data_IF_167829544425
#
_entry.id   IF_167829544425
#
_cell.length_a   1.000
_cell.length_b   1.000
_cell.length_c   1.000
_cell.angle_alpha   90.00
_cell.angle_beta   90.00
_cell.angle_gamma   90.00
#
_symmetry.space_group_name_H-M   'P 1'
#
loop_
_entity.id
_entity.type
_entity.pdbx_description
1 polymer ?
#
# COMPACT_ATOMS: atom_id res chain seq x y z
N UNK A 1 7.70 -2.74 12.75
CA UNK A 1 6.63 -1.83 11.55
C UNK A 1 6.87 -0.29 12.32
N UNK A 2 6.58 0.91 11.23
CA UNK A 2 6.63 2.53 11.44
C UNK A 2 5.55 2.81 11.93
N UNK A 3 5.99 4.09 12.62
CA UNK A 3 4.81 4.93 13.09
C UNK A 3 3.86 5.25 11.92
N UNK A 4 4.36 5.84 10.64
CA UNK A 4 3.41 6.49 9.81
C UNK A 4 2.91 5.35 9.18
N UNK A 5 2.89 3.99 9.01
CA UNK A 5 2.47 3.05 7.89
C UNK A 5 1.12 2.79 8.94
N UNK A 6 1.86 2.81 10.29
CA UNK A 6 0.58 1.87 11.29
C UNK A 6 -0.24 2.64 11.83
N UNK A 7 -0.18 4.65 11.74
CA UNK A 7 -1.42 5.66 11.51
C UNK A 7 -1.80 5.29 10.36
N UNK A 8 -1.81 5.16 9.48
CA UNK A 8 -2.32 4.92 8.17
C UNK A 8 -3.15 3.92 7.70
N UNK A 9 -2.78 2.88 8.36
CA UNK A 9 -3.47 1.51 8.63
C UNK A 9 -4.35 1.46 9.20
N UNK A 10 -4.57 2.54 10.49
CA UNK A 10 -5.58 2.24 11.80
C UNK A 10 -4.85 1.63 12.78
N UNK A 11 -3.64 1.00 12.68
CA UNK A 11 -2.72 -0.54 13.47
C UNK A 11 -2.52 0.52 14.56
N UNK A 12 -2.79 1.68 15.15
CA UNK A 12 -2.24 2.62 16.43
C UNK A 12 -2.94 1.92 17.25
N UNK A 13 -2.28 1.26 18.84
CA UNK A 13 -2.65 1.18 19.93
C UNK A 13 -3.89 2.95 20.50
N UNK A 14 -4.64 3.20 21.07
CA UNK A 14 -5.23 4.03 21.44
C UNK A 14 -4.39 5.04 22.11
N UNK A 15 -3.69 4.63 22.71
CA UNK A 15 -2.92 5.35 23.64
C UNK A 15 -1.67 6.48 22.61
N UNK A 16 -1.14 5.47 21.66
CA UNK A 16 -0.11 5.98 20.62
C UNK A 16 -0.50 7.09 20.12
N UNK A 17 -1.86 6.80 19.36
CA UNK A 17 -2.75 7.07 18.25
C UNK A 17 -3.19 8.64 19.14
N UNK A 18 -3.54 8.89 20.13
CA UNK A 18 -3.86 9.94 20.62
C UNK A 18 -2.26 11.04 21.19
N UNK A 19 -1.76 10.60 21.62
CA UNK A 19 -0.35 11.01 20.98
C UNK A 19 0.27 11.86 20.19
N UNK A 20 0.36 10.49 18.68
CA UNK A 20 0.63 11.11 17.53
C UNK A 20 -0.16 12.26 17.06
N UNK A 21 -1.49 12.36 17.30
CA UNK A 21 -2.62 13.20 17.28
C UNK A 21 -1.95 14.77 17.63
N UNK A 22 -2.30 14.55 18.99
CA UNK A 22 -1.49 15.75 19.77
C UNK A 22 -0.84 16.37 18.92
N UNK A 23 0.69 16.04 18.59
CA UNK A 23 1.55 15.98 17.93
C UNK A 23 1.48 17.34 16.80
N UNK A 24 1.00 16.28 15.72
CA UNK A 24 0.12 16.43 14.88
C UNK A 24 -0.77 18.07 14.53
N UNK A 25 -1.14 18.12 15.74
CA UNK A 25 -2.20 19.39 16.61
C UNK A 25 -1.49 20.48 16.58
N UNK A 26 -0.10 20.43 16.63
CA UNK A 26 0.97 21.52 17.40
C UNK A 26 2.18 21.55 16.65
N UNK A 27 2.43 20.62 15.69
CA UNK A 27 3.92 20.57 14.60
C UNK A 27 3.69 20.48 13.34
N UNK A 28 3.49 22.12 12.80
CA UNK A 28 3.56 22.06 11.61
C UNK A 28 4.56 20.95 10.30
N UNK A 29 5.25 20.62 10.67
CA UNK A 29 6.67 20.19 9.87
C UNK A 29 6.21 18.47 9.84
N UNK A 30 5.76 18.17 11.08
CA UNK A 30 5.31 16.78 10.46
C UNK A 30 3.73 16.38 9.77
N UNK A 31 3.13 17.64 10.31
CA UNK A 31 1.83 17.46 9.80
C UNK A 31 2.01 17.78 7.92
N UNK A 32 3.00 18.84 7.92
CA UNK A 32 3.47 18.71 6.00
C UNK A 32 4.17 17.63 5.66
N UNK A 33 5.02 17.07 6.29
CA UNK A 33 5.82 15.40 6.24
C UNK A 33 4.72 14.63 5.66
N UNK A 34 3.36 14.50 6.80
CA UNK A 34 2.62 13.60 6.58
C UNK A 34 1.69 13.57 5.78
N UNK A 35 1.22 14.56 5.08
CA UNK A 35 0.38 15.04 3.95
C UNK A 35 1.05 15.05 2.52
N UNK A 36 2.76 15.25 2.89
CA UNK A 36 3.10 14.56 1.69
C UNK A 36 3.60 12.83 1.52
N UNK A 37 4.01 12.60 2.19
CA UNK A 37 4.19 11.20 2.10
C UNK A 37 2.33 10.34 1.84
N UNK A 38 1.05 10.81 2.43
CA UNK A 38 0.01 10.62 2.03
C UNK A 38 0.10 10.54 -0.14
N UNK A 39 0.48 11.44 -0.12
CA UNK A 39 0.56 11.99 -1.70
C UNK A 39 1.34 11.60 -2.83
N UNK A 40 2.66 10.82 -2.04
CA UNK A 40 3.29 9.93 -2.69
C UNK A 40 2.87 8.82 -2.52
N UNK A 41 2.00 7.84 -1.77
CA UNK A 41 0.87 6.47 -1.74
C UNK A 41 0.15 7.13 -3.01
N UNK A 42 -0.73 8.03 -2.93
CA UNK A 42 -1.65 8.11 -4.07
C UNK A 42 -1.12 8.61 -5.48
N UNK A 43 0.22 8.99 -5.88
CA UNK A 43 0.70 8.94 -6.61
C UNK A 43 1.28 7.65 -7.41
N UNK A 44 1.98 7.82 -6.44
CA UNK A 44 2.11 5.59 -6.78
C UNK A 44 1.32 4.41 -6.96
N UNK A 45 0.09 4.53 -6.38
CA UNK A 45 -0.73 3.64 -6.40
C UNK A 45 -1.40 4.34 -7.81
N UNK A 46 -1.25 5.56 -8.35
CA UNK A 46 -2.03 6.08 -9.60
C UNK A 46 -1.43 5.35 -10.58
N UNK A 47 -0.17 5.60 -10.83
CA UNK A 47 1.09 4.54 -11.61
C UNK A 47 0.81 3.17 -11.26
N UNK A 48 0.61 2.37 -10.44
CA UNK A 48 0.81 1.12 -10.72
C UNK A 48 -0.52 0.79 -11.42
N UNK A 49 -1.94 0.93 -10.75
CA UNK A 49 -3.12 1.04 -11.41
C UNK A 49 -2.77 1.65 -13.24
N UNK A 50 -2.52 2.04 -13.46
CA UNK A 50 -2.34 3.02 -15.11
C UNK A 50 -1.43 1.57 -15.42
N UNK A 51 -0.17 1.15 -14.95
CA UNK A 51 0.48 0.20 -15.39
C UNK A 51 0.38 -1.29 -15.18
N UNK A 52 -1.05 -1.42 -14.95
CA UNK A 52 -1.21 -2.85 -14.33
C UNK A 52 -1.07 -3.44 -15.68
N UNK A 53 -0.06 -4.58 -15.71
CA UNK A 53 0.33 -5.79 -16.76
C UNK A 53 -0.76 -6.49 -17.27
N UNK A 54 -1.79 -6.10 -18.67
CA UNK A 54 -2.58 -7.64 -18.65
C UNK A 54 -1.53 -8.43 -18.80
N UNK A 55 -1.99 -9.25 -17.42
CA UNK A 55 -0.88 -10.49 -17.44
C UNK A 55 -1.56 -11.53 -18.39
N UNK A 56 -1.20 -12.07 -19.64
CA UNK A 56 -1.86 -13.33 -19.81
C UNK A 56 -1.99 -14.36 -18.62
N UNK A 57 -3.39 -14.66 -18.55
CA UNK A 57 -3.66 -16.04 -17.91
C UNK A 57 -2.41 -17.03 -18.44
N UNK A 58 -1.77 -17.86 -17.71
CA UNK A 58 -1.25 -19.19 -18.41
C UNK A 58 -2.26 -20.12 -18.59
N UNK A 59 -2.21 -20.42 -19.74
CA UNK A 59 -2.71 -21.68 -20.28
C UNK A 59 -2.22 -22.41 -20.05
N UNK A 60 -2.88 -23.46 -19.14
CA UNK A 60 -2.54 -24.57 -18.53
C UNK A 60 -2.34 -25.48 -19.16
N UNK A 61 -1.27 -25.62 -19.57
CA UNK A 61 -0.25 -26.78 -20.24
C UNK A 61 -1.34 -28.13 -19.91
N UNK A 62 -2.40 -28.17 -20.95
CA UNK A 62 -3.00 -29.21 -20.71
C UNK A 62 -2.14 -30.74 -21.81
N UNK A 63 -2.59 -31.36 -20.94
CA UNK A 63 -1.44 -33.01 -21.54
C UNK A 63 -2.68 -33.32 -22.56
N UNK A 64 -3.05 -33.31 -23.73
CA UNK A 64 -3.14 -34.29 -24.49
C UNK A 64 -2.30 -35.41 -25.35
N UNK A 65 -2.79 -36.70 -24.36
CA UNK A 65 -2.02 -37.50 -24.53
C UNK A 65 -1.58 -38.32 -26.03
N UNK A 66 -0.85 -38.68 -25.67
CA UNK A 66 0.14 -39.58 -26.82
C UNK A 66 0.66 -40.45 -26.39
N UNK A 67 0.82 -42.03 -26.76
CA UNK A 67 0.82 -43.35 -26.61
C UNK A 67 0.17 -44.55 -26.49
N UNK A 68 -0.15 -45.21 -27.28
CA UNK A 68 -0.90 -46.94 -27.08
C UNK A 68 0.35 -47.52 -26.89
N UNK A 69 0.12 -48.48 -26.23
CA UNK A 69 0.51 -50.08 -26.44
C UNK A 69 -0.34 -50.92 -26.04
#
# INVERSE_FOLDING_TARGET
>A
MGLIADYLAGHLSPTVLAAFERHLGHCHDCTAFLNTYKKTIEATQSFLKIQSPIWPKPQGLSPEGRHSS
#
